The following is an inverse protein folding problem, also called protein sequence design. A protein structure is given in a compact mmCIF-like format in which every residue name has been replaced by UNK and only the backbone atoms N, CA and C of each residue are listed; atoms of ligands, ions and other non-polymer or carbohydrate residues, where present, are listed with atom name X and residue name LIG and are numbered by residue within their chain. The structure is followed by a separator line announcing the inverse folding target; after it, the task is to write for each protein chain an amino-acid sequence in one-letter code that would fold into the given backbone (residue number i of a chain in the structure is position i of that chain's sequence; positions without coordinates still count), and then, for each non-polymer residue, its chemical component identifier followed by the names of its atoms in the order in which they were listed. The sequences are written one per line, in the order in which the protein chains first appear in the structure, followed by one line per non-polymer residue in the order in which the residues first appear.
data_IF_256111738805
#
_entry.id   IF_256111738805
#
_cell.length_a   1.000
_cell.length_b   1.000
_cell.length_c   1.000
_cell.angle_alpha   90.00
_cell.angle_beta   90.00
_cell.angle_gamma   90.00
#
_symmetry.space_group_name_H-M   'P 1'
#
loop_
_entity.id
_entity.type
_entity.pdbx_description
1 polymer ?
#
# COMPACT_ATOMS: atom_id res chain seq x y z
N UNK A 1 1.06 3.05 22.60
CA UNK A 1 1.95 3.74 21.40
C UNK A 1 1.74 4.24 20.24
N UNK A 2 2.10 5.06 19.46
CA UNK A 2 1.17 5.06 18.06
C UNK A 2 1.78 4.20 16.75
N UNK A 3 1.22 3.58 16.00
CA UNK A 3 1.54 2.61 15.07
C UNK A 3 1.63 3.18 13.41
N UNK A 4 2.29 2.84 12.67
CA UNK A 4 2.65 3.53 11.76
C UNK A 4 1.54 2.64 10.93
N UNK A 5 0.66 3.51 10.12
CA UNK A 5 -0.24 3.21 8.75
C UNK A 5 0.61 3.07 7.34
N UNK A 6 0.80 2.17 6.46
CA UNK A 6 0.98 1.94 5.33
C UNK A 6 -0.20 1.90 4.27
N UNK A 7 -0.31 2.39 3.58
CA UNK A 7 -1.38 2.43 2.34
C UNK A 7 -0.50 2.44 0.67
N UNK A 8 -1.21 1.57 0.12
CA UNK A 8 -0.61 1.31 -0.98
C UNK A 8 -1.63 1.06 -1.89
N UNK A 9 -1.52 1.54 -3.19
CA UNK A 9 -2.34 1.57 -4.60
C UNK A 9 -1.82 1.62 -6.01
N UNK A 10 -1.81 0.89 -6.77
CA UNK A 10 -1.12 0.62 -8.11
C UNK A 10 -2.22 0.02 -8.99
N UNK A 11 -2.45 1.04 -10.06
CA UNK A 11 -3.42 0.15 -11.59
C UNK A 11 -2.81 -0.75 -12.08
N UNK A 12 -3.03 -1.76 -12.81
CA UNK A 12 -2.63 -2.91 -13.04
C UNK A 12 -3.09 -2.93 -14.84
N UNK A 13 -2.57 -3.19 -15.19
CA UNK A 13 -2.19 -3.42 -16.73
C UNK A 13 -3.62 -4.09 -17.03
N UNK A 14 -3.72 -5.15 -16.52
CA UNK A 14 -4.52 -6.39 -16.78
C UNK A 14 -5.96 -6.74 -15.74
N UNK A 15 -7.14 -6.97 -16.15
CA UNK A 15 -7.64 -7.28 -14.85
C UNK A 15 -7.08 -8.33 -14.27
N UNK A 16 -7.66 -8.39 -12.55
CA UNK A 16 -7.11 -9.70 -12.12
C UNK A 16 -7.81 -10.69 -12.58
N UNK A 17 -8.87 -10.83 -13.08
CA UNK A 17 -9.60 -12.34 -14.10
C UNK A 17 -8.79 -13.10 -15.22
N UNK A 18 -8.04 -11.93 -15.82
CA UNK A 18 -7.34 -11.94 -16.36
C UNK A 18 -6.14 -13.82 -16.61
N UNK A 19 -6.30 -14.27 -17.03
CA UNK A 19 -5.67 -15.98 -17.17
C UNK A 19 -4.36 -15.80 -17.44
N UNK A 20 -3.82 -14.25 -18.39
CA UNK A 20 -2.55 -14.35 -18.82
C UNK A 20 -1.29 -15.19 -17.86
N UNK A 21 -0.15 -15.50 -18.66
CA UNK A 21 1.14 -15.98 -17.46
C UNK A 21 1.47 -14.68 -16.50
N UNK A 22 1.22 -13.53 -17.17
CA UNK A 22 2.21 -12.48 -16.40
C UNK A 22 1.28 -12.06 -14.84
N UNK A 23 -0.01 -12.62 -15.31
CA UNK A 23 -1.30 -11.76 -13.82
C UNK A 23 -0.98 -13.01 -13.13
N UNK A 24 -0.58 -14.74 -13.70
CA UNK A 24 -0.47 -15.62 -12.39
C UNK A 24 0.72 -15.50 -11.72
N UNK A 25 1.86 -15.25 -12.55
CA UNK A 25 3.26 -14.21 -11.82
C UNK A 25 3.70 -13.10 -11.09
N UNK A 26 2.29 -11.91 -10.99
CA UNK A 26 1.76 -11.21 -10.39
C UNK A 26 1.47 -11.40 -8.60
N UNK A 27 0.34 -12.54 -9.17
CA UNK A 27 -0.53 -13.28 -7.78
C UNK A 27 0.50 -14.50 -6.78
N UNK A 28 1.58 -15.52 -7.86
CA UNK A 28 2.76 -15.97 -6.96
C UNK A 28 3.60 -15.10 -6.32
N UNK A 29 3.88 -13.85 -6.87
CA UNK A 29 4.76 -13.15 -6.38
C UNK A 29 4.46 -12.58 -4.77
N UNK A 30 3.14 -11.85 -5.39
CA UNK A 30 2.33 -10.83 -3.86
C UNK A 30 2.11 -11.94 -3.00
N UNK A 31 1.95 -13.05 -3.15
CA UNK A 31 1.76 -14.21 -2.10
C UNK A 31 3.00 -14.67 -1.68
N UNK A 32 3.99 -14.54 -1.87
CA UNK A 32 5.08 -14.99 -1.56
C UNK A 32 5.96 -13.66 -0.87
N UNK A 33 5.65 -12.02 -1.70
CA UNK A 33 6.04 -11.31 -0.73
C UNK A 33 5.09 -11.53 0.82
N UNK A 34 3.67 -11.23 0.85
CA UNK A 34 2.98 -11.35 2.23
C UNK A 34 3.87 -12.40 2.87
N UNK A 35 3.56 -13.27 2.47
CA UNK A 35 4.40 -14.33 3.50
C UNK A 35 5.42 -13.77 4.08
N UNK A 36 6.50 -13.04 3.27
CA UNK A 36 7.78 -12.69 3.79
C UNK A 36 7.66 -11.49 5.09
N UNK A 37 6.08 -10.69 4.66
CA UNK A 37 5.84 -9.67 5.29
C UNK A 37 5.45 -9.97 6.24
N UNK A 38 4.65 -10.85 7.02
CA UNK A 38 4.18 -11.07 7.95
C UNK A 38 5.15 -11.50 9.19
N UNK A 39 5.81 -12.31 8.92
CA UNK A 39 6.89 -12.49 9.48
C UNK A 39 8.46 -11.71 9.99
N UNK A 40 7.82 -10.09 9.51
CA UNK A 40 8.85 -9.25 10.04
C UNK A 40 8.41 -8.68 11.08
N UNK A 41 9.88 -8.34 12.14
CA UNK A 41 9.14 -8.01 13.43
C UNK A 41 8.53 -6.96 13.94
N UNK A 42 8.72 -5.96 12.79
CA UNK A 42 8.02 -4.58 13.23
C UNK A 42 6.42 -4.84 12.43
N UNK A 43 5.96 -5.84 11.62
CA UNK A 43 4.75 -6.15 10.93
C UNK A 43 3.65 -6.50 12.26
N UNK A 44 2.78 -5.23 12.01
CA UNK A 44 1.28 -5.67 13.24
C UNK A 44 0.51 -6.25 12.63
N UNK A 45 -0.43 -6.06 11.71
CA UNK A 45 -1.29 -6.34 10.66
C UNK A 45 -1.66 -5.73 9.31
N UNK A 46 -2.43 -6.53 8.43
CA UNK A 46 -3.07 -6.36 7.40
C UNK A 46 -4.46 -6.23 6.96
N UNK A 47 -4.84 -5.62 6.05
CA UNK A 47 -6.39 -5.51 6.09
C UNK A 47 -6.53 -7.31 5.14
N UNK A 48 -7.42 -7.73 5.62
CA UNK A 48 -7.68 -8.93 5.01
C UNK A 48 -9.21 -9.22 5.15
N UNK A 49 -10.40 -10.00 3.93
CA UNK A 49 -10.99 -10.14 4.48
C UNK A 49 -11.85 -11.03 5.29
N UNK A 50 -12.80 -11.06 5.75
CA UNK A 50 -13.60 -12.12 6.91
C UNK A 50 -13.29 -13.60 6.18
N UNK A 51 -13.55 -14.04 5.29
CA UNK A 51 -13.62 -15.12 4.39
C UNK A 51 -12.50 -15.37 4.07
N UNK A 52 -10.95 -14.62 3.62
CA UNK A 52 -9.84 -14.75 3.69
C UNK A 52 -10.06 -14.62 1.91
N UNK A 53 -11.08 -14.51 1.25
CA UNK A 53 -10.89 -14.02 -0.41
C UNK A 53 -10.46 -13.18 -0.81
N UNK A 54 -9.14 -13.14 -1.58
CA UNK A 54 -8.34 -11.97 -2.34
C UNK A 54 -8.58 -11.45 -3.90
N UNK A 55 -9.70 -11.93 -4.33
CA UNK A 55 -9.98 -12.27 -5.39
C UNK A 55 -11.34 -10.80 -5.49
N UNK A 56 -12.39 -10.93 -4.02
CA UNK A 56 -12.95 -10.08 -4.45
C UNK A 56 -13.06 -8.75 -3.77
N UNK A 57 -12.27 -7.73 -3.87
CA UNK A 57 -12.59 -6.41 -3.54
C UNK A 57 -13.34 -5.41 -2.63
N UNK A 58 -14.09 -5.24 -3.91
CA UNK A 58 -15.63 -4.44 -3.49
C UNK A 58 -16.69 -4.93 -2.85
N UNK A 59 -17.28 -4.63 -2.04
CA UNK A 59 -18.70 -5.49 -1.73
C UNK A 59 -18.43 -6.56 -0.72
N UNK A 60 -17.00 -6.86 -0.47
CA UNK A 60 -16.63 -7.72 0.65
C UNK A 60 -16.47 -7.58 1.87
N UNK A 61 -16.57 -8.28 2.91
CA UNK A 61 -16.51 -7.80 4.38
C UNK A 61 -15.14 -7.66 5.08
N UNK A 62 -14.66 -6.20 4.97
CA UNK A 62 -13.34 -6.41 5.84
C UNK A 62 -13.39 -5.74 7.36
N UNK A 63 -14.20 -6.42 7.96
CA UNK A 63 -14.41 -5.69 9.59
C UNK A 63 -14.27 -4.55 9.77
N UNK A 64 -13.09 -5.04 10.75
CA UNK A 64 -12.49 -3.25 11.64
C UNK A 64 -11.82 -2.53 10.04
N UNK A 65 -11.43 -3.02 8.97
CA UNK A 65 -10.67 -1.97 8.29
C UNK A 65 -11.67 -1.53 7.10
N UNK A 66 -12.76 -1.36 7.57
CA UNK A 66 -14.37 -0.47 6.65
C UNK A 66 -14.45 -0.82 4.93
N UNK A 67 -14.97 -0.56 4.31
CA UNK A 67 -15.79 -0.68 2.93
C UNK A 67 -14.44 -0.62 2.15
N UNK A 68 -14.36 -1.43 1.55
CA UNK A 68 -12.93 -1.10 0.33
C UNK A 68 -13.30 0.09 -0.76
N UNK A 69 -12.20 0.84 -0.81
CA UNK A 69 -12.32 2.18 -1.23
C UNK A 69 -11.46 2.15 -2.35
N UNK A 70 -11.40 3.02 -3.04
CA UNK A 70 -10.45 3.39 -4.08
C UNK A 70 -10.44 5.04 -4.46
N UNK A 71 -8.92 5.61 -5.12
CA UNK A 71 -9.06 7.25 -5.13
C UNK A 71 -9.99 6.86 -6.51
N UNK A 72 -10.15 8.88 -6.19
CA UNK A 72 -11.01 9.14 -7.59
C UNK A 72 -10.60 8.99 -8.63
N UNK A 73 -9.52 8.81 -8.64
CA UNK A 73 -8.90 8.54 -10.33
C UNK A 73 -8.80 7.49 -11.33
N UNK A 74 -9.39 6.58 -10.44
CA UNK A 74 -9.46 5.04 -10.50
C UNK A 74 -10.57 4.79 -11.39
N UNK A 75 -10.60 4.38 -12.35
CA UNK A 75 -11.38 3.96 -13.60
C UNK A 75 -11.38 2.59 -14.25
N UNK A 76 -10.85 1.80 -13.53
CA UNK A 76 -10.84 0.55 -14.35
C UNK A 76 -11.57 -0.54 -13.84
N UNK A 77 -12.67 -0.23 -13.66
CA UNK A 77 -14.26 -0.79 -13.18
C UNK A 77 -13.95 -1.86 -11.71
N UNK A 78 -14.95 -1.85 -11.47
CA UNK A 78 -15.39 -2.12 -9.63
C UNK A 78 -15.86 -3.54 -9.79
N UNK A 79 -16.17 -4.70 -10.65
CA UNK A 79 -16.09 -5.85 -10.63
C UNK A 79 -15.11 -6.71 -10.41
N UNK A 80 -15.32 -8.18 -10.19
CA UNK A 80 -14.35 -9.14 -10.49
C UNK A 80 -13.76 -9.10 -11.64
N UNK A 81 -14.77 -9.21 -12.38
CA UNK A 81 -13.97 -9.80 -13.52
C UNK A 81 -13.72 -8.06 -14.67
N UNK A 82 -13.51 -6.98 -14.11
CA UNK A 82 -13.23 -5.55 -14.48
C UNK A 82 -12.03 -4.81 -14.41
N UNK A 83 -12.02 -5.30 -12.59
CA UNK A 83 -11.15 -4.67 -11.41
C UNK A 83 -9.67 -4.68 -11.88
N UNK A 84 -8.87 -4.15 -12.36
CA UNK A 84 -7.53 -4.30 -12.58
C UNK A 84 -6.78 -3.09 -11.48
N UNK A 85 -6.69 -3.22 -10.45
CA UNK A 85 -5.80 -2.91 -8.82
C UNK A 85 -4.92 -3.86 -8.32
N UNK A 86 -4.14 -3.12 -7.94
CA UNK A 86 -3.57 -3.65 -5.87
C UNK A 86 -3.74 -2.90 -5.35
N UNK A 87 -4.59 -3.20 -4.26
CA UNK A 87 -4.26 -2.54 -3.26
C UNK A 87 -3.88 -3.12 -1.61
N UNK A 88 -3.50 -2.43 -0.66
CA UNK A 88 -2.25 -2.92 0.74
C UNK A 88 -3.13 -2.35 1.80
N UNK A 89 -3.39 -2.57 2.71
CA UNK A 89 -3.42 -1.25 3.97
C UNK A 89 -2.77 -2.58 5.16
N UNK A 90 -2.05 -1.91 5.77
CA UNK A 90 -0.98 -2.73 6.49
C UNK A 90 -0.86 -1.32 7.82
N UNK A 91 -0.31 -2.14 9.38
CA UNK A 91 0.35 -1.67 10.40
C UNK A 91 1.71 -2.23 10.54
N UNK A 92 2.48 -1.22 11.49
CA UNK A 92 3.59 -1.44 11.81
C UNK A 92 3.68 -0.55 13.06
N UNK A 93 5.07 -1.15 13.28
CA UNK A 93 5.43 -0.64 14.53
C UNK A 93 6.74 0.94 14.38
N UNK A 94 6.66 0.96 13.44
CA UNK A 94 7.66 2.67 12.97
C UNK A 94 7.89 2.26 11.41
N UNK A 95 8.73 3.28 11.32
CA UNK A 95 8.46 3.70 9.59
C UNK A 95 9.95 3.25 9.10
N UNK A 96 11.08 2.53 10.11
CA UNK A 96 12.01 1.96 10.12
C UNK A 96 11.69 0.70 9.32
N UNK A 97 10.51 -0.22 10.19
CA UNK A 97 10.49 -1.85 9.93
C UNK A 97 10.03 -1.85 8.94
N UNK A 98 8.68 -1.13 8.43
CA UNK A 98 8.00 -1.25 7.41
C UNK A 98 8.81 -0.52 5.67
N UNK A 99 9.77 0.69 6.02
CA UNK A 99 10.38 0.61 4.68
C UNK A 99 11.59 -0.45 4.34
N UNK A 100 12.12 -1.24 5.76
CA UNK A 100 12.90 -2.01 5.39
C UNK A 100 12.13 -3.70 4.27
N UNK A 101 11.01 -3.81 5.12
CA UNK A 101 9.76 -5.26 4.33
C UNK A 101 9.43 -4.49 3.20
N UNK A 102 9.23 -3.43 2.89
CA UNK A 102 9.11 -3.11 1.44
C UNK A 102 10.09 -2.67 0.13
N UNK A 103 11.39 -2.26 0.69
CA UNK A 103 12.65 -1.96 0.02
C UNK A 103 13.95 -2.68 0.33
N UNK A 104 13.59 -3.96 0.58
CA UNK A 104 14.22 -4.81 0.62
C UNK A 104 14.51 -6.55 0.23
N UNK A 105 15.15 -7.15 -0.42
CA UNK A 105 15.04 -8.95 -0.80
C UNK A 105 13.80 -8.66 -1.72
N UNK A 106 13.09 -9.98 -1.24
CA UNK A 106 11.92 -10.60 -2.37
C UNK A 106 11.24 -8.92 -2.88
N UNK A 107 10.54 -8.54 -1.79
CA UNK A 107 9.32 -7.18 -1.95
C UNK A 107 10.47 -5.99 -3.17
N UNK A 108 11.81 -5.81 -2.52
CA UNK A 108 12.07 -4.67 -3.46
C UNK A 108 12.35 -5.35 -5.19
N UNK A 109 12.79 -7.00 -5.07
CA UNK A 109 12.93 -7.49 -6.40
C UNK A 109 11.83 -7.40 -7.22
N UNK A 110 10.19 -7.61 -6.34
CA UNK A 110 9.07 -7.27 -7.15
C UNK A 110 8.83 -6.11 -7.42
N UNK A 111 9.49 -4.98 -6.86
CA UNK A 111 8.96 -3.16 -7.24
C UNK A 111 10.24 -2.92 -8.43
N UNK A 112 11.02 -3.75 -8.25
CA UNK A 112 12.23 -3.64 -9.60
C UNK A 112 11.56 -3.82 -10.69
N UNK A 113 10.33 -4.60 -11.03
CA UNK A 113 9.85 -5.53 -12.08
C UNK A 113 8.34 -4.90 -12.32
N UNK A 114 8.09 -4.10 -11.31
CA UNK A 114 6.45 -3.63 -10.83
C UNK A 114 6.10 -3.13 -12.59
N UNK A 115 6.59 -2.72 -12.92
CA UNK A 115 5.73 -2.12 -14.28
C UNK A 115 5.84 -3.18 -15.53
N UNK A 116 6.36 -4.28 -15.16
CA UNK A 116 5.58 -5.31 -16.14
C UNK A 116 4.19 -5.62 -15.82
N UNK A 117 3.55 -5.42 -14.76
CA UNK A 117 2.09 -5.93 -14.33
C UNK A 117 1.79 -4.20 -13.99
N UNK A 118 1.90 -2.95 -13.52
CA UNK A 118 1.29 -2.03 -13.14
C UNK A 118 2.15 -0.79 -14.52
N UNK A 119 0.67 0.22 -14.51
CA UNK A 119 0.84 0.63 -15.28
C UNK A 119 1.84 2.21 -14.51
N UNK A 120 2.09 2.85 -15.66
CA UNK A 120 3.14 4.19 -14.82
C UNK A 120 1.86 5.45 -14.97
N UNK A 121 1.53 5.97 -13.87
CA UNK A 121 0.71 6.94 -13.89
C UNK A 121 1.06 8.12 -12.81
N UNK A 122 0.88 9.14 -13.17
CA UNK A 122 1.48 10.85 -12.20
C UNK A 122 0.74 10.50 -10.87
N UNK A 123 0.73 9.71 -10.30
CA UNK A 123 -0.42 9.89 -8.96
C UNK A 123 0.29 8.93 -7.98
N UNK A 124 0.65 9.53 -6.51
CA UNK A 124 1.44 8.84 -5.57
C UNK A 124 1.01 7.05 -5.85
N UNK A 125 1.85 6.14 -5.39
CA UNK A 125 1.50 4.97 -5.32
C UNK A 125 1.55 4.17 -4.02
N UNK A 126 1.28 5.20 -2.71
CA UNK A 126 1.92 4.82 -1.38
C UNK A 126 1.74 6.34 -0.40
N UNK A 127 0.86 5.88 0.64
CA UNK A 127 1.00 7.07 1.57
C UNK A 127 1.10 6.16 3.38
N UNK A 128 2.16 6.76 3.88
CA UNK A 128 2.10 6.58 5.45
C UNK A 128 1.27 7.62 6.08
N UNK A 129 1.15 7.33 7.50
CA UNK A 129 0.16 8.15 8.47
C UNK A 129 0.82 7.27 10.05
N UNK A 130 0.64 8.25 11.35
CA UNK A 130 0.91 7.46 12.33
C UNK A 130 -1.07 7.44 12.77
N UNK A 131 -1.17 6.24 13.21
CA UNK A 131 -2.20 6.05 14.04
C UNK A 131 -2.13 5.69 15.29
N UNK A 132 -3.37 6.13 16.36
CA UNK A 132 -3.18 5.98 18.11
C UNK A 132 -3.07 4.45 18.05
N UNK A 133 -2.55 3.96 19.43
CA UNK A 133 -2.85 2.43 19.15
C UNK A 133 -4.12 1.81 19.56
N UNK A 134 -4.47 1.03 19.26
CA UNK A 134 -5.49 0.15 19.43
C UNK A 134 -6.76 0.92 18.14
N UNK A 135 -6.34 1.58 17.71
CA UNK A 135 -7.24 2.05 16.49
C UNK A 135 -6.54 0.99 15.09
N UNK A 136 -7.52 0.63 14.21
CA UNK A 136 -7.85 0.11 13.02
C UNK A 136 -8.18 0.99 11.70
N UNK A 137 -7.09 1.98 11.14
CA UNK A 137 -7.22 2.13 9.94
C UNK A 137 -8.49 2.02 8.58
N UNK A 138 -8.87 2.41 8.24
CA UNK A 138 -9.96 2.05 7.24
C UNK A 138 -9.16 2.40 5.92
N UNK A 139 -9.52 1.75 4.66
CA UNK A 139 -9.70 1.44 3.28
C UNK A 139 -9.99 3.02 2.86
N UNK A 140 -10.73 3.94 3.53
CA UNK A 140 -11.37 5.23 3.55
C UNK A 140 -10.06 6.16 3.75
N UNK A 141 -9.83 6.08 4.66
CA UNK A 141 -8.49 6.69 5.48
C UNK A 141 -7.41 6.55 4.69
N UNK A 142 -6.67 5.91 4.23
CA UNK A 142 -5.77 5.31 3.16
C UNK A 142 -5.87 5.99 1.83
N UNK A 143 -7.11 5.59 1.37
CA UNK A 143 -7.46 6.60 -0.12
C UNK A 143 -7.80 8.50 0.32
N UNK A 144 -7.96 8.65 1.80
CA UNK A 144 -7.92 10.52 1.52
C UNK A 144 -6.44 11.22 2.13
N UNK A 145 -5.86 10.11 2.38
CA UNK A 145 -4.50 10.33 2.55
C UNK A 145 -3.72 10.50 1.25
N UNK A 146 -4.05 9.75 0.55
CA UNK A 146 -3.17 9.21 -0.74
C UNK A 146 -3.78 10.56 -1.82
N UNK A 147 -5.01 10.83 -1.49
CA UNK A 147 -5.73 11.90 -2.50
C UNK A 147 -4.95 13.19 -1.76
N UNK A 148 -4.86 13.56 -0.62
CA UNK A 148 -4.36 14.17 0.09
C UNK A 148 -2.85 14.83 -0.42
N UNK A 149 -1.90 13.35 -0.82
CA UNK A 149 -0.61 13.71 -0.80
C UNK A 149 0.10 14.03 -2.15
N UNK A 150 -1.35 13.44 -2.94
CA UNK A 150 -1.53 13.79 -4.45
C UNK A 150 -1.55 15.31 -4.35
N UNK A 151 -2.16 16.04 -3.89
CA UNK A 151 -2.98 16.96 -4.06
C UNK A 151 -2.51 18.69 -2.98
N UNK A 152 -1.59 18.15 -2.21
CA UNK A 152 -0.93 19.27 -1.26
C UNK A 152 0.32 18.49 -1.00
N UNK A 153 0.69 17.37 -1.26
CA UNK A 153 2.28 16.52 -0.87
C UNK A 153 2.50 16.29 0.53
N UNK A 154 3.11 16.23 1.30
CA UNK A 154 3.43 15.85 2.47
C UNK A 154 3.25 16.21 3.74
N UNK A 155 2.49 16.02 4.60
CA UNK A 155 2.37 16.42 5.73
C UNK A 155 2.25 15.78 7.23
N UNK A 156 2.26 16.16 8.43
CA UNK A 156 2.18 15.00 9.58
C UNK A 156 0.82 13.96 9.43
N UNK A 157 -0.24 14.42 8.85
CA UNK A 157 -0.95 12.95 8.87
C UNK A 157 -0.92 12.37 6.96
N UNK A 158 -0.32 12.78 6.41
CA UNK A 158 -0.10 11.85 5.17
C UNK A 158 1.43 12.01 4.63
N UNK A 159 2.23 11.06 4.39
CA UNK A 159 3.68 11.49 3.95
C UNK A 159 4.14 10.30 3.18
N UNK A 160 5.48 10.40 2.86
CA UNK A 160 5.94 9.17 2.51
C UNK A 160 7.02 9.25 3.23
N UNK A 161 8.35 8.17 2.57
CA UNK A 161 9.46 7.64 3.46
C UNK A 161 10.58 8.63 3.50
N UNK A 162 10.02 9.44 2.16
CA UNK A 162 11.36 10.69 2.16
C UNK A 162 11.39 11.96 2.77
N UNK A 163 9.92 12.27 3.07
CA UNK A 163 9.66 13.31 3.73
C UNK A 163 8.51 13.08 4.93
N UNK A 164 9.12 12.08 5.91
CA UNK A 164 8.99 11.70 6.96
C UNK A 164 8.24 12.85 8.40
N UNK A 165 7.39 12.14 8.92
CA UNK A 165 6.98 12.85 10.23
C UNK A 165 7.01 12.53 11.45
N UNK A 166 7.76 13.06 12.85
CA UNK A 166 7.15 11.94 13.84
C UNK A 166 5.94 11.76 14.57
N UNK A 167 5.88 10.74 15.41
CA UNK A 167 4.28 10.90 15.66
C UNK A 167 3.63 12.12 16.47
N UNK A 168 4.12 13.43 16.95
CA UNK A 168 4.19 14.26 17.22
C UNK A 168 3.80 15.68 16.19
N UNK A 169 3.96 15.08 14.79
CA UNK A 169 4.06 15.98 13.75
C UNK A 169 5.31 16.67 13.42
N UNK A 170 6.72 16.55 14.40
CA UNK A 170 7.88 16.97 13.94
C UNK A 170 8.39 16.82 12.50
N UNK A 171 8.66 17.29 11.31
CA UNK A 171 9.83 16.80 10.16
C UNK A 171 10.55 15.70 10.70
N UNK A 172 11.05 14.30 10.49
CA UNK A 172 11.81 13.77 10.47
C UNK A 172 12.76 12.85 9.66
N UNK A 173 13.90 12.65 9.62
CA UNK A 173 14.56 11.60 8.41
C UNK A 173 14.30 9.67 9.17
N UNK A 174 13.91 9.19 7.98
CA UNK A 174 14.50 7.95 8.28
C UNK A 174 15.60 7.25 7.71
N UNK A 175 16.76 7.15 8.73
CA UNK A 175 18.05 6.45 8.31
C UNK A 175 18.55 5.78 7.36
N UNK A 176 18.96 5.97 6.52
CA UNK A 176 19.35 4.82 5.38
C UNK A 176 18.28 5.14 4.04
N UNK A 177 17.50 5.88 4.01
CA UNK A 177 16.92 6.61 2.62
C UNK A 177 17.71 7.57 2.09
N UNK A 178 18.81 7.35 1.19
CA UNK A 178 18.45 7.83 0.33
C UNK A 178 18.11 8.31 -1.11
N UNK A 179 18.21 9.64 -1.10
CA UNK A 179 17.22 9.83 -2.25
C UNK A 179 16.94 8.56 -3.68
N UNK A 180 16.00 8.03 -4.08
CA UNK A 180 15.88 7.05 -4.96
C UNK A 180 15.26 8.01 -6.03
N UNK A 181 15.85 7.76 -6.97
CA UNK A 181 15.57 8.24 -8.26
C UNK A 181 14.20 8.31 -9.12
N UNK A 182 13.22 7.39 -8.05
CA UNK A 182 12.18 6.87 -8.43
C UNK A 182 10.63 7.59 -8.13
N UNK A 183 11.05 8.49 -7.65
CA UNK A 183 10.27 9.89 -7.16
C UNK A 183 10.36 11.04 -7.98
N UNK A 184 10.48 11.22 -9.10
CA UNK A 184 10.84 12.08 -9.75
C UNK A 184 11.02 11.97 -11.52
N UNK A 185 9.48 11.89 -11.77
CA UNK A 185 8.44 12.63 -12.72
C UNK A 185 6.67 11.74 -12.83
#
# INVERSE_FOLDING_TARGET
MPHLALYTFGVLKSPLSDPAPLTSEFYETGEAVYRKIGRHPGYLAHAETADGDRGVLFGADWGAWGEFAVPTWYDKGRTAETTALAATLSLWTDPHSAFDAVYTGLHRAALNRRYDWFERTGHPTHVIWWVSGGVTPTWQDGVSRLEHLHGHGSAPHAFTFHHAFAPEGAPTSIKGIGPTSDQVR
#
